data_IF_023773239042
#
_entry.id   IF_023773239042
#
_cell.length_a   1.000
_cell.length_b   1.000
_cell.length_c   1.000
_cell.angle_alpha   90.00
_cell.angle_beta   90.00
_cell.angle_gamma   90.00
#
_symmetry.space_group_name_H-M   'P 1'
#
loop_
_entity.id
_entity.type
_entity.pdbx_description
1 polymer ?
#
# COMPACT_ATOMS: atom_id res chain seq x y z
N UNK A 1 36.59 -117.66 -32.04
CA UNK A 1 35.74 -116.63 -32.86
C UNK A 1 34.71 -117.67 -33.81
N UNK A 2 33.70 -117.29 -34.53
CA UNK A 2 32.90 -116.23 -33.32
C UNK A 2 31.11 -116.58 -33.24
N UNK A 3 30.37 -115.94 -32.52
CA UNK A 3 29.17 -114.86 -33.44
C UNK A 3 28.62 -114.63 -32.14
N UNK A 4 28.74 -113.02 -31.04
CA UNK A 4 28.05 -112.41 -31.63
C UNK A 4 26.60 -111.83 -30.83
N UNK A 5 26.74 -110.85 -30.10
CA UNK A 5 25.42 -110.12 -30.08
C UNK A 5 23.94 -110.15 -29.12
N UNK A 6 24.04 -110.56 -28.19
CA UNK A 6 22.76 -109.82 -27.36
C UNK A 6 22.65 -109.52 -25.94
N UNK A 7 23.75 -108.85 -25.43
CA UNK A 7 23.52 -107.91 -24.05
C UNK A 7 23.23 -106.71 -23.98
N UNK A 8 22.31 -107.04 -23.19
CA UNK A 8 22.08 -105.94 -22.06
C UNK A 8 21.27 -104.55 -23.14
N UNK A 9 20.19 -104.32 -23.46
CA UNK A 9 19.28 -103.33 -23.32
C UNK A 9 18.32 -103.51 -22.77
N UNK A 10 18.83 -102.95 -21.53
CA UNK A 10 17.34 -102.27 -20.53
C UNK A 10 18.13 -101.57 -19.27
N UNK A 11 18.20 -100.68 -18.85
CA UNK A 11 18.47 -100.28 -17.61
C UNK A 11 20.17 -99.84 -17.44
N UNK A 12 20.73 -99.25 -18.01
CA UNK A 12 21.64 -99.14 -17.56
C UNK A 12 21.26 -97.56 -16.24
N UNK A 13 21.80 -97.34 -15.36
CA UNK A 13 21.19 -96.59 -14.77
C UNK A 13 21.58 -95.24 -15.26
N UNK A 14 20.69 -94.18 -15.59
CA UNK A 14 21.56 -92.86 -15.73
C UNK A 14 22.51 -92.15 -15.68
N UNK A 15 23.65 -92.12 -16.44
CA UNK A 15 24.72 -91.85 -15.65
C UNK A 15 25.14 -90.34 -14.62
N UNK A 16 25.64 -90.71 -13.62
CA UNK A 16 25.48 -89.43 -12.59
C UNK A 16 25.66 -88.36 -12.74
N UNK A 17 26.44 -87.93 -14.01
CA UNK A 17 26.92 -86.68 -14.64
C UNK A 17 25.42 -85.71 -15.18
N UNK A 18 24.89 -86.87 -16.08
CA UNK A 18 23.58 -86.42 -16.73
C UNK A 18 22.80 -85.73 -15.97
N UNK A 19 22.42 -86.31 -14.56
CA UNK A 19 21.10 -85.77 -14.09
C UNK A 19 21.71 -84.48 -12.91
N UNK A 20 22.83 -84.18 -12.89
CA UNK A 20 23.68 -82.97 -11.99
C UNK A 20 23.54 -82.19 -13.04
N UNK A 21 23.60 -82.29 -14.35
CA UNK A 21 23.75 -81.12 -15.47
C UNK A 21 22.03 -80.32 -15.55
N UNK A 22 21.56 -81.92 -15.65
CA UNK A 22 20.03 -81.41 -15.65
C UNK A 22 19.52 -80.55 -14.56
N UNK A 23 19.88 -81.19 -13.58
CA UNK A 23 19.64 -80.02 -12.45
C UNK A 23 20.04 -79.25 -11.77
N UNK A 24 20.86 -78.98 -12.49
CA UNK A 24 21.60 -77.31 -12.87
C UNK A 24 21.03 -76.17 -13.46
N UNK A 25 20.92 -77.26 -14.99
CA UNK A 25 19.85 -76.92 -15.68
C UNK A 25 18.66 -75.44 -15.10
N UNK A 26 18.41 -76.49 -14.66
CA UNK A 26 16.31 -76.39 -13.88
C UNK A 26 16.54 -75.34 -12.84
N UNK A 27 17.90 -74.97 -12.30
CA UNK A 27 18.04 -74.74 -11.23
C UNK A 27 18.24 -73.14 -11.52
N UNK A 28 19.53 -72.71 -12.88
CA UNK A 28 19.15 -71.50 -13.28
C UNK A 28 18.13 -71.26 -14.19
N UNK A 29 17.28 -71.46 -14.77
CA UNK A 29 15.89 -71.42 -14.96
C UNK A 29 14.90 -71.11 -14.45
N UNK A 30 14.92 -71.24 -12.70
CA UNK A 30 14.27 -71.23 -11.84
C UNK A 30 14.46 -69.92 -11.03
N UNK A 31 15.89 -69.43 -11.04
CA UNK A 31 16.63 -68.26 -10.98
C UNK A 31 16.51 -66.82 -11.86
N UNK A 32 16.27 -67.52 -13.49
CA UNK A 32 16.04 -66.65 -14.57
C UNK A 32 14.59 -66.33 -14.02
N UNK A 33 13.38 -66.93 -14.11
CA UNK A 33 12.45 -67.05 -13.76
C UNK A 33 12.41 -66.09 -12.22
N UNK A 34 12.52 -66.47 -11.59
CA UNK A 34 12.73 -65.50 -9.92
C UNK A 34 12.74 -63.91 -10.47
N UNK A 35 14.11 -63.80 -11.35
CA UNK A 35 14.66 -62.37 -11.63
C UNK A 35 13.68 -61.41 -12.51
N UNK A 36 13.14 -62.37 -13.17
CA UNK A 36 12.38 -61.82 -14.35
C UNK A 36 10.59 -61.25 -13.74
N UNK A 37 10.23 -61.99 -12.82
CA UNK A 37 9.15 -61.63 -11.91
C UNK A 37 9.60 -60.67 -10.94
N UNK A 38 10.68 -60.35 -10.34
CA UNK A 38 11.43 -59.26 -9.17
C UNK A 38 11.09 -58.36 -9.95
N UNK A 39 11.97 -58.26 -11.33
CA UNK A 39 11.95 -57.32 -12.19
C UNK A 39 10.39 -56.42 -12.95
N UNK A 40 9.42 -57.63 -13.36
CA UNK A 40 8.38 -57.23 -13.34
C UNK A 40 7.44 -56.42 -12.31
N UNK A 41 8.03 -56.94 -11.07
CA UNK A 41 7.45 -56.58 -9.61
C UNK A 41 7.65 -54.70 -9.06
N UNK A 42 9.08 -54.73 -9.70
CA UNK A 42 9.86 -53.48 -9.40
C UNK A 42 8.85 -52.53 -10.71
N UNK A 43 8.82 -53.09 -11.89
CA UNK A 43 8.56 -51.64 -12.85
C UNK A 43 7.09 -51.75 -12.57
N UNK A 44 6.06 -52.74 -12.01
CA UNK A 44 4.39 -52.00 -11.25
C UNK A 44 4.68 -51.05 -10.41
N UNK A 45 5.65 -51.22 -9.54
CA UNK A 45 5.89 -50.43 -8.28
C UNK A 45 6.36 -49.18 -9.01
N UNK A 46 7.31 -49.08 -9.58
CA UNK A 46 7.46 -48.20 -10.73
C UNK A 46 5.99 -47.20 -11.35
N UNK A 47 5.65 -47.94 -11.58
CA UNK A 47 4.34 -47.35 -12.44
C UNK A 47 3.17 -46.88 -11.52
N UNK A 48 3.01 -47.56 -10.36
CA UNK A 48 2.30 -47.33 -9.80
C UNK A 48 2.39 -45.71 -8.76
N UNK A 49 3.75 -45.83 -8.80
CA UNK A 49 4.55 -44.65 -8.00
C UNK A 49 4.93 -43.53 -8.85
N UNK A 50 4.73 -43.03 -9.79
CA UNK A 50 4.57 -42.12 -11.31
C UNK A 50 3.13 -42.09 -11.44
N UNK A 51 2.44 -42.88 -11.20
CA UNK A 51 0.51 -42.83 -11.51
C UNK A 51 0.38 -41.65 -10.20
N UNK A 52 1.09 -42.45 -8.87
CA UNK A 52 0.84 -41.32 -7.69
C UNK A 52 1.22 -39.85 -8.02
N UNK A 53 2.32 -39.89 -8.46
CA UNK A 53 2.98 -38.83 -8.34
C UNK A 53 2.14 -37.59 -9.32
N UNK A 54 2.07 -38.31 -10.40
CA UNK A 54 1.06 -37.78 -11.47
C UNK A 54 -0.62 -36.91 -10.73
N UNK A 55 -0.98 -37.98 -9.94
CA UNK A 55 -2.57 -37.37 -9.28
C UNK A 55 -2.25 -36.55 -8.27
N UNK A 56 -0.95 -36.29 -7.83
CA UNK A 56 -0.56 -35.28 -6.73
C UNK A 56 -0.57 -34.04 -7.52
N UNK A 57 0.17 -34.05 -8.39
CA UNK A 57 0.35 -32.61 -9.46
C UNK A 57 -0.90 -32.44 -10.01
N UNK A 58 -1.84 -33.17 -10.61
CA UNK A 58 -3.32 -32.85 -11.16
C UNK A 58 -3.82 -32.95 -9.90
N UNK A 59 -4.21 -32.47 -8.75
CA UNK A 59 -4.16 -32.04 -7.71
C UNK A 59 -3.81 -30.60 -7.02
N UNK A 60 -2.46 -30.87 -7.36
CA UNK A 60 -1.85 -28.99 -6.92
C UNK A 60 -2.65 -28.21 -8.15
N UNK A 61 -2.24 -28.75 -9.27
CA UNK A 61 -2.91 -27.52 -10.03
C UNK A 61 -4.19 -27.43 -10.41
N UNK A 62 -5.31 -28.46 -9.37
CA UNK A 62 -6.90 -27.90 -9.43
C UNK A 62 -6.78 -26.88 -7.94
N UNK A 63 -5.73 -27.21 -7.17
CA UNK A 63 -6.24 -26.32 -6.16
C UNK A 63 -5.03 -24.87 -6.29
N UNK A 64 -4.42 -25.00 -6.95
CA UNK A 64 -3.90 -23.18 -7.60
C UNK A 64 -4.73 -22.70 -9.05
N UNK A 65 -5.50 -23.46 -9.15
CA UNK A 65 -6.64 -23.12 -10.13
C UNK A 65 -7.54 -21.94 -9.44
N UNK A 66 -8.27 -23.26 -8.80
CA UNK A 66 -9.31 -22.68 -7.13
C UNK A 66 -8.71 -21.53 -6.65
N UNK A 67 -7.62 -21.42 -6.79
CA UNK A 67 -6.73 -20.53 -5.50
C UNK A 67 -6.99 -18.86 -6.49
N UNK A 68 -6.58 -19.01 -7.94
CA UNK A 68 -6.68 -17.81 -8.50
C UNK A 68 -8.00 -17.43 -8.85
N UNK A 69 -9.20 -18.17 -9.22
CA UNK A 69 -9.89 -17.65 -9.56
C UNK A 69 -10.85 -17.47 -8.33
N UNK A 70 -10.48 -17.36 -7.51
CA UNK A 70 -11.25 -16.71 -5.96
C UNK A 70 -10.14 -15.75 -5.46
N UNK A 71 -8.84 -15.29 -5.84
CA UNK A 71 -8.19 -13.94 -5.71
C UNK A 71 -8.85 -13.22 -7.30
N UNK A 72 -9.36 -13.69 -7.95
CA UNK A 72 -9.61 -12.76 -9.21
C UNK A 72 -11.19 -12.28 -8.61
N UNK A 73 -12.19 -13.57 -8.33
CA UNK A 73 -12.92 -12.93 -7.90
C UNK A 73 -13.07 -11.70 -6.54
N UNK A 74 -11.96 -12.13 -5.55
CA UNK A 74 -11.97 -11.01 -4.44
C UNK A 74 -11.69 -9.56 -5.19
N UNK A 75 -10.77 -9.32 -6.70
CA UNK A 75 -10.19 -8.10 -6.91
C UNK A 75 -11.41 -7.66 -7.38
N UNK A 76 -12.12 -8.42 -8.43
CA UNK A 76 -13.55 -8.34 -8.76
C UNK A 76 -14.48 -7.61 -7.42
N UNK A 77 -15.06 -8.07 -6.84
CA UNK A 77 -15.45 -7.60 -5.49
C UNK A 77 -15.08 -6.03 -5.38
N UNK A 78 -13.95 -5.91 -5.19
CA UNK A 78 -13.11 -5.02 -4.64
C UNK A 78 -12.90 -3.78 -5.75
N UNK A 79 -13.27 -3.62 -7.05
CA UNK A 79 -12.93 -3.05 -7.99
C UNK A 79 -14.10 -2.19 -8.00
N UNK A 80 -15.39 -3.59 -7.65
CA UNK A 80 -16.96 -2.78 -7.90
C UNK A 80 -17.20 -2.20 -6.55
N UNK A 81 -16.41 -2.61 -5.01
CA UNK A 81 -16.75 -1.35 -4.28
C UNK A 81 -16.20 0.05 -4.40
N UNK A 82 -14.77 -0.23 -5.36
CA UNK A 82 -14.29 1.22 -5.54
C UNK A 82 -15.39 2.40 -6.12
N UNK A 83 -15.84 1.24 -7.13
CA UNK A 83 -16.19 2.53 -8.33
C UNK A 83 -17.76 2.64 -7.31
N UNK A 84 -18.56 1.78 -6.91
CA UNK A 84 -19.57 2.07 -6.09
C UNK A 84 -19.28 3.62 -5.39
N UNK A 85 -18.10 3.53 -4.40
CA UNK A 85 -17.83 4.61 -3.96
C UNK A 85 -17.16 5.96 -4.74
N UNK A 86 -16.58 5.94 -5.37
CA UNK A 86 -16.34 6.60 -6.36
C UNK A 86 -17.57 7.51 -6.99
N UNK A 87 -18.78 6.75 -7.49
CA UNK A 87 -20.28 6.71 -8.31
C UNK A 87 -20.61 8.10 -6.93
N UNK A 88 -20.91 7.76 -5.31
CA UNK A 88 -21.08 7.99 -4.36
C UNK A 88 -20.63 9.67 -4.54
N UNK A 89 -19.57 9.27 -4.20
CA UNK A 89 -18.76 11.14 -4.11
C UNK A 89 -19.26 11.72 -5.10
N UNK A 90 -19.20 11.51 -6.30
CA UNK A 90 -19.55 11.92 -7.48
C UNK A 90 -21.15 12.87 -7.14
N UNK A 91 -21.95 11.45 -6.81
CA UNK A 91 -23.17 11.81 -6.50
C UNK A 91 -23.13 13.31 -5.21
N UNK A 92 -22.90 12.87 -3.87
CA UNK A 92 -22.79 14.11 -3.36
C UNK A 92 -22.18 15.93 -3.70
N UNK A 93 -20.84 15.57 -4.28
CA UNK A 93 -20.28 16.42 -4.80
C UNK A 93 -21.39 17.30 -5.87
N UNK A 94 -22.12 16.44 -6.84
CA UNK A 94 -23.28 17.05 -7.47
C UNK A 94 -24.15 17.86 -6.89
N UNK A 95 -24.91 17.05 -5.80
CA UNK A 95 -26.20 17.27 -4.87
C UNK A 95 -25.62 18.99 -4.21
N UNK A 96 -24.12 19.04 -3.71
CA UNK A 96 -23.35 20.25 -2.84
C UNK A 96 -23.44 21.72 -3.87
N UNK A 97 -23.23 21.14 -4.96
CA UNK A 97 -23.11 22.16 -6.05
C UNK A 97 -24.52 22.37 -6.78
N UNK A 98 -25.33 21.37 -6.62
CA UNK A 98 -26.81 22.32 -6.59
C UNK A 98 -27.33 22.88 -5.47
N UNK A 99 -27.09 22.55 -4.57
CA UNK A 99 -27.71 23.13 -3.26
C UNK A 99 -26.94 24.63 -3.20
N UNK A 100 -25.81 24.82 -3.62
CA UNK A 100 -24.78 26.05 -2.97
C UNK A 100 -25.65 26.91 -4.54
N UNK A 101 -25.86 26.33 -5.94
CA UNK A 101 -27.02 26.91 -6.69
C UNK A 101 -28.13 27.81 -5.89
N UNK A 102 -28.68 26.62 -5.58
CA UNK A 102 -29.83 27.07 -4.70
C UNK A 102 -29.89 28.24 -3.84
N UNK A 103 -28.80 27.94 -3.31
CA UNK A 103 -28.80 28.86 -2.19
C UNK A 103 -28.40 30.03 -2.50
N UNK A 104 -27.51 30.39 -3.47
CA UNK A 104 -27.07 31.90 -4.25
C UNK A 104 -28.59 32.51 -5.14
N UNK A 105 -29.01 31.12 -5.69
CA UNK A 105 -30.43 31.66 -6.36
C UNK A 105 -31.18 32.84 -5.01
N UNK A 106 -31.36 31.58 -3.99
CA UNK A 106 -32.29 32.65 -3.14
C UNK A 106 -31.58 34.16 -2.37
N UNK A 107 -30.26 34.17 -2.18
CA UNK A 107 -29.74 35.38 -1.58
C UNK A 107 -30.15 36.57 -2.41
N UNK A 108 -30.04 36.40 -3.98
CA UNK A 108 -30.28 37.56 -5.34
C UNK A 108 -31.71 37.44 -5.20
N UNK A 109 -32.39 36.47 -4.89
CA UNK A 109 -33.66 36.74 -4.64
C UNK A 109 -34.35 37.54 -3.57
N UNK A 110 -33.74 37.50 -2.02
CA UNK A 110 -34.18 38.04 -1.02
C UNK A 110 -33.46 39.81 -1.23
N UNK A 111 -31.91 39.81 -1.98
CA UNK A 111 -31.68 41.00 -2.14
C UNK A 111 -32.37 42.19 -3.43
N UNK A 112 -33.52 41.45 -4.06
CA UNK A 112 -34.01 42.46 -5.29
C UNK A 112 -35.16 42.45 -4.67
N UNK A 113 -35.87 41.49 -3.57
CA UNK A 113 -36.97 42.01 -2.52
C UNK A 113 -36.83 43.39 -1.54
N UNK A 114 -35.42 43.18 -1.54
CA UNK A 114 -35.17 44.14 -0.26
C UNK A 114 -34.77 45.26 -1.02
N UNK A 115 -34.34 45.57 -2.24
CA UNK A 115 -34.02 46.74 -3.33
C UNK A 115 -35.77 47.05 -3.68
N UNK A 116 -36.95 46.55 -3.69
CA UNK A 116 -38.29 46.86 -3.89
C UNK A 116 -38.77 47.40 -2.71
N UNK A 117 -38.53 46.62 -1.65
CA UNK A 117 -38.98 47.36 -0.60
C UNK A 117 -38.53 49.01 -0.23
N UNK A 118 -36.97 49.08 -0.03
CA UNK A 118 -36.33 50.63 -0.26
C UNK A 118 -37.12 51.63 -1.13
N UNK A 119 -37.17 51.10 -2.44
CA UNK A 119 -37.74 51.70 -3.39
C UNK A 119 -39.35 52.48 -2.97
N UNK A 120 -40.11 51.88 -2.23
CA UNK A 120 -41.40 52.04 -1.54
C UNK A 120 -41.76 53.35 -0.98
N UNK A 121 -40.41 53.15 0.02
CA UNK A 121 -40.94 54.42 1.46
C UNK A 121 -40.82 56.14 0.54
N UNK A 122 -41.81 56.41 1.07
CA UNK A 122 -42.00 57.73 0.53
C UNK A 122 -40.90 58.89 0.87
N UNK A 123 -40.42 59.52 0.63
CA UNK A 123 -39.27 60.84 1.17
C UNK A 123 -40.05 61.36 1.87
N UNK A 124 -40.24 61.27 3.34
CA UNK A 124 -40.67 62.63 3.55
C UNK A 124 -40.61 62.39 5.49
N UNK A 125 -40.24 63.02 6.13
CA UNK A 125 -39.89 63.33 7.86
C UNK A 125 -38.31 62.38 8.21
N UNK A 126 -37.51 63.64 7.66
CA UNK A 126 -36.28 63.69 8.70
C UNK A 126 -36.29 64.65 9.71
N UNK A 127 -37.32 64.01 10.82
CA UNK A 127 -37.08 64.65 12.53
C UNK A 127 -37.64 63.44 13.73
N UNK A 128 -36.96 63.50 14.17
CA UNK A 128 -37.48 63.32 15.93
C UNK A 128 -37.92 61.39 15.57
N UNK A 129 -37.51 60.41 16.34
CA UNK A 129 -37.22 59.95 18.24
C UNK A 129 -36.33 58.77 17.87
N UNK A 130 -35.22 58.43 19.16
CA UNK A 130 -34.86 57.10 19.01
C UNK A 130 -35.77 56.51 20.16
N UNK A 131 -36.15 55.21 19.65
CA UNK A 131 -36.33 54.23 20.72
C UNK A 131 -36.58 52.62 20.42
N UNK A 132 -36.98 52.49 18.84
CA UNK A 132 -37.32 50.94 17.84
C UNK A 132 -36.23 50.15 17.59
N UNK A 133 -34.61 50.76 17.54
CA UNK A 133 -33.63 50.20 17.01
C UNK A 133 -33.55 48.88 17.99
N UNK A 134 -33.82 48.71 19.34
CA UNK A 134 -33.68 47.59 20.13
C UNK A 134 -34.54 46.40 19.86
N UNK A 135 -35.90 46.22 19.30
CA UNK A 135 -36.89 45.42 18.74
C UNK A 135 -36.75 44.40 17.94
N UNK A 136 -36.54 45.11 16.94
CA UNK A 136 -36.06 44.36 15.91
C UNK A 136 -34.63 43.58 15.61
N UNK A 137 -33.68 43.93 16.89
CA UNK A 137 -32.60 43.13 16.86
C UNK A 137 -32.44 41.67 17.65
N UNK A 138 -33.74 41.71 18.79
CA UNK A 138 -33.71 40.82 19.01
C UNK A 138 -34.74 39.82 18.90
N UNK A 139 -35.35 39.42 17.26
CA UNK A 139 -36.48 38.71 16.98
C UNK A 139 -35.83 38.13 15.64
N UNK A 140 -34.36 38.61 15.42
CA UNK A 140 -33.03 37.85 14.09
C UNK A 140 -32.50 36.65 15.13
N UNK A 141 -32.30 37.43 16.57
CA UNK A 141 -30.81 36.51 17.18
C UNK A 141 -31.57 34.85 17.38
N UNK A 142 -32.42 34.16 16.81
CA UNK A 142 -32.67 33.00 16.96
C UNK A 142 -32.53 32.43 15.59
N UNK A 143 -32.59 33.10 15.01
CA UNK A 143 -32.20 32.40 13.44
C UNK A 143 -30.43 32.78 13.10
N UNK A 144 -29.99 33.40 13.56
CA UNK A 144 -28.75 33.61 13.38
C UNK A 144 -28.14 32.68 14.20
N UNK A 145 -28.16 32.17 15.62
CA UNK A 145 -27.87 31.04 16.58
C UNK A 145 -27.60 29.95 15.82
N UNK A 146 -29.21 29.53 14.74
CA UNK A 146 -29.05 28.38 14.25
C UNK A 146 -28.03 27.99 13.24
N UNK A 147 -28.19 29.02 12.37
CA UNK A 147 -27.55 29.24 11.56
C UNK A 147 -25.22 28.91 11.95
N UNK A 148 -25.46 29.61 13.30
CA UNK A 148 -23.91 29.60 13.81
C UNK A 148 -23.81 28.46 14.10
N UNK A 149 -24.63 27.36 14.45
CA UNK A 149 -24.61 25.47 14.94
C UNK A 149 -24.22 25.04 13.81
N UNK A 150 -24.22 25.47 12.63
CA UNK A 150 -24.09 24.88 11.52
C UNK A 150 -23.33 25.61 10.57
N UNK A 151 -22.10 26.48 10.72
CA UNK A 151 -20.94 26.93 10.12
C UNK A 151 -20.38 25.18 10.11
N UNK A 152 -20.03 24.37 9.18
CA UNK A 152 -18.51 23.79 9.37
C UNK A 152 -17.49 24.77 9.80
N UNK A 153 -16.95 24.82 10.73
CA UNK A 153 -15.60 25.71 11.17
C UNK A 153 -14.84 25.78 9.52
N UNK A 154 -14.98 26.83 9.28
CA UNK A 154 -14.15 27.44 7.76
C UNK A 154 -12.69 27.03 8.66
N UNK A 155 -12.16 25.86 8.07
CA UNK A 155 -10.79 25.35 9.01
C UNK A 155 -9.89 26.23 8.28
N UNK A 156 -8.92 27.20 7.93
CA UNK A 156 -8.25 28.25 6.96
C UNK A 156 -7.46 26.92 6.72
N UNK A 157 -7.75 27.04 5.46
CA UNK A 157 -6.64 26.40 4.32
C UNK A 157 -6.03 25.32 4.76
N UNK A 158 -7.17 24.06 4.99
CA UNK A 158 -6.04 22.69 4.97
C UNK A 158 -5.97 22.02 3.27
N UNK A 159 -4.68 22.39 2.98
CA UNK A 159 -4.50 21.87 1.47
C UNK A 159 -3.81 20.54 1.63
N UNK A 160 -5.12 19.47 1.17
CA UNK A 160 -4.88 18.32 1.14
C UNK A 160 -3.51 17.82 -0.60
N UNK A 161 -2.86 17.68 -0.02
CA UNK A 161 -2.49 17.19 -1.47
C UNK A 161 -3.22 15.65 -1.68
N UNK A 162 -3.63 15.64 -2.83
CA UNK A 162 -4.27 14.24 -3.18
C UNK A 162 -3.27 13.26 -3.57
N UNK A 163 -2.10 13.61 -3.35
CA UNK A 163 -1.18 12.78 -3.91
C UNK A 163 -0.37 12.08 -3.01
N UNK A 164 -0.13 12.75 -1.62
CA UNK A 164 0.32 12.12 -0.56
C UNK A 164 -0.01 12.74 0.97
N UNK A 165 0.12 12.10 1.70
CA UNK A 165 -0.61 12.60 3.64
C UNK A 165 0.22 14.03 4.17
N UNK A 166 0.55 14.86 3.51
CA UNK A 166 0.98 15.72 3.56
C UNK A 166 -0.35 17.11 4.03
N UNK A 167 -0.28 17.52 4.91
CA UNK A 167 -1.46 18.21 5.67
C UNK A 167 -0.29 19.46 6.08
N UNK A 168 -1.04 20.60 5.35
CA UNK A 168 -0.76 22.18 5.50
C UNK A 168 -1.48 22.75 6.59
N UNK A 169 -1.00 23.86 7.22
CA UNK A 169 -2.04 24.81 7.75
C UNK A 169 -1.54 25.98 8.22
N UNK A 170 -1.96 26.57 7.08
CA UNK A 170 -0.86 28.25 7.30
C UNK A 170 -2.28 29.21 7.86
N UNK A 171 -1.57 29.48 9.17
CA UNK A 171 -2.03 30.66 10.26
C UNK A 171 -1.03 31.52 10.62
N UNK A 172 -0.88 32.29 11.53
CA UNK A 172 0.35 33.41 11.68
C UNK A 172 1.71 32.48 12.21
N UNK A 173 1.40 31.46 12.62
CA UNK A 173 2.54 30.59 12.99
C UNK A 173 2.20 29.65 11.74
N UNK A 174 3.59 29.18 10.90
CA UNK A 174 3.46 28.22 10.07
C UNK A 174 4.11 27.24 10.43
N UNK A 175 3.48 26.27 10.26
CA UNK A 175 3.83 24.63 10.56
C UNK A 175 3.22 23.16 9.18
N UNK A 176 3.64 22.15 9.26
CA UNK A 176 3.77 20.96 8.37
C UNK A 176 3.79 19.74 9.27
N UNK A 177 2.64 19.15 9.04
CA UNK A 177 2.43 17.32 9.43
C UNK A 177 2.41 16.88 8.23
N UNK A 178 3.42 16.28 8.34
CA UNK A 178 3.58 14.76 7.06
C UNK A 178 3.19 13.51 7.90
N UNK A 179 2.27 13.10 7.14
CA UNK A 179 1.53 11.92 8.24
C UNK A 179 2.10 10.74 7.51
N UNK A 180 2.99 9.60 7.78
CA UNK A 180 3.12 7.87 7.59
C UNK A 180 2.14 7.22 8.41
N UNK A 181 1.62 6.43 8.00
CA UNK A 181 0.65 5.60 9.03
C UNK A 181 0.64 5.65 9.96
N UNK A 182 1.87 5.14 11.31
CA UNK A 182 1.63 5.71 12.82
C UNK A 182 2.27 6.80 12.84
N UNK A 183 3.08 7.29 12.06
CA UNK A 183 4.38 7.78 12.57
C UNK A 183 3.78 9.43 12.29
N UNK A 184 3.95 10.20 12.63
CA UNK A 184 3.75 12.24 12.00
C UNK A 184 4.65 12.69 12.40
N UNK A 185 5.08 13.49 11.37
CA UNK A 185 6.48 14.51 11.60
C UNK A 185 5.40 16.04 11.35
N UNK A 186 6.22 16.45 12.35
CA UNK A 186 5.97 18.25 12.47
C UNK A 186 6.61 19.16 12.33
N UNK A 187 6.35 19.78 11.60
CA UNK A 187 7.67 20.80 11.56
C UNK A 187 6.93 22.06 11.58
N UNK A 188 7.48 23.16 12.36
CA UNK A 188 7.28 24.65 12.78
C UNK A 188 8.58 25.66 13.04
N UNK A 189 8.12 26.71 12.57
CA UNK A 189 9.09 27.68 12.72
C UNK A 189 9.66 28.10 13.54
N UNK A 190 7.93 28.50 15.08
CA UNK A 190 8.65 29.06 15.82
C UNK A 190 8.01 27.79 17.41
N UNK A 191 8.95 27.46 18.33
CA UNK A 191 8.75 26.60 19.70
C UNK A 191 7.20 26.88 20.28
N UNK A 192 6.96 27.69 20.59
CA UNK A 192 5.99 27.80 21.51
C UNK A 192 4.36 27.15 20.12
N UNK A 193 4.66 27.57 19.05
CA UNK A 193 3.49 27.24 17.93
C UNK A 193 4.11 25.94 17.73
N UNK A 194 5.12 24.94 18.09
CA UNK A 194 5.49 23.53 18.24
C UNK A 194 4.93 22.92 19.18
N UNK A 195 4.76 23.33 20.53
CA UNK A 195 4.22 23.49 21.49
C UNK A 195 2.64 23.42 21.72
N UNK A 196 1.75 24.17 20.83
CA UNK A 196 0.01 24.28 20.62
C UNK A 196 -0.24 23.24 19.65
N UNK A 197 0.51 23.03 18.25
CA UNK A 197 0.16 21.63 17.53
C UNK A 197 0.34 20.81 18.68
N UNK A 198 1.42 20.26 19.27
CA UNK A 198 1.54 18.70 20.14
C UNK A 198 0.31 18.70 20.88
N UNK A 199 0.02 20.25 21.94
CA UNK A 199 -0.89 20.15 23.10
C UNK A 199 -2.37 19.57 22.07
N UNK A 200 -2.87 20.30 21.17
CA UNK A 200 -3.87 20.09 20.21
C UNK A 200 -3.68 18.64 19.29
N UNK A 201 -3.00 17.67 19.10
CA UNK A 201 -2.81 16.59 18.71
C UNK A 201 -3.20 15.47 19.89
N UNK A 202 -2.16 15.87 21.15
CA UNK A 202 -2.39 15.12 22.46
C UNK A 202 -3.86 15.10 22.76
N UNK A 203 -4.61 16.23 22.65
CA UNK A 203 -6.20 16.38 23.32
C UNK A 203 -6.87 15.46 22.46
N UNK A 204 -6.49 15.10 20.87
CA UNK A 204 -7.49 14.59 20.27
C UNK A 204 -6.68 13.08 19.67
N UNK A 205 -5.88 12.71 19.76
CA UNK A 205 -5.33 11.27 19.06
C UNK A 205 -4.19 10.73 20.56
N UNK A 206 -3.91 9.90 20.63
CA UNK A 206 -3.29 8.91 21.71
C UNK A 206 -2.00 8.81 20.61
N UNK A 207 -0.90 10.12 21.40
CA UNK A 207 0.36 9.71 20.89
C UNK A 207 1.38 10.26 21.30
N UNK A 208 2.37 9.38 21.41
CA UNK A 208 3.68 9.55 21.64
C UNK A 208 4.65 10.54 21.25
N UNK A 209 5.17 11.56 21.88
CA UNK A 209 6.42 12.54 21.36
C UNK A 209 7.71 11.89 21.24
N UNK A 210 8.15 11.47 20.21
CA UNK A 210 9.62 10.76 20.10
C UNK A 210 10.49 11.81 19.90
N UNK A 211 10.18 12.87 20.09
CA UNK A 211 11.59 14.15 19.96
C UNK A 211 11.89 14.54 18.59
N UNK A 212 13.21 14.66 18.48
CA UNK A 212 14.04 15.16 17.26
C UNK A 212 13.85 13.77 15.98
N UNK A 213 13.62 14.13 14.63
CA UNK A 213 12.99 13.19 14.06
C UNK A 213 14.53 12.68 13.47
N UNK A 214 14.86 11.37 14.22
CA UNK A 214 16.28 10.74 14.29
C UNK A 214 16.22 9.90 12.86
N UNK A 215 15.06 8.96 12.99
CA UNK A 215 14.74 7.56 12.47
C UNK A 215 13.26 7.76 11.91
N UNK A 216 13.44 7.61 10.42
CA UNK A 216 11.86 7.31 9.74
C UNK A 216 11.77 6.71 8.34
N UNK A 217 10.87 5.68 8.28
CA UNK A 217 10.86 5.01 7.03
C UNK A 217 12.03 3.75 6.88
N UNK A 218 12.73 3.47 7.92
CA UNK A 218 14.54 2.63 8.06
C UNK A 218 15.44 3.40 7.53
N UNK A 219 15.00 4.95 7.34
CA UNK A 219 16.10 5.77 6.99
C UNK A 219 16.57 6.17 8.55
N UNK A 220 17.90 6.63 8.90
CA UNK A 220 18.67 7.37 9.85
C UNK A 220 18.83 8.78 9.37
N UNK A 221 18.13 9.83 10.14
CA UNK A 221 18.34 11.17 9.77
C UNK A 221 19.15 11.77 10.86
N UNK A 222 20.72 12.33 10.39
CA UNK A 222 21.62 13.01 10.83
C UNK A 222 21.31 14.51 9.88
N UNK A 223 21.67 15.53 11.59
CA UNK A 223 21.55 16.84 10.96
C UNK A 223 22.82 17.38 11.52
N UNK A 224 23.67 18.34 11.14
CA UNK A 224 24.27 18.98 11.57
C UNK A 224 24.00 20.43 11.24
N UNK A 225 23.72 20.97 12.45
CA UNK A 225 23.40 22.60 12.11
C UNK A 225 23.98 23.20 11.65
N UNK A 226 25.44 23.23 12.22
CA UNK A 226 26.78 24.18 12.54
C UNK A 226 27.24 23.95 10.17
N UNK A 227 27.78 22.75 9.95
CA UNK A 227 27.69 22.81 8.61
C UNK A 227 26.16 22.52 7.50
N UNK A 228 25.01 22.98 7.91
CA UNK A 228 23.73 23.14 7.59
C UNK A 228 23.56 21.93 6.96
N UNK A 229 24.27 20.44 7.32
CA UNK A 229 23.72 19.20 6.10
C UNK A 229 22.56 18.40 7.00
N UNK A 230 21.92 17.62 6.54
CA UNK A 230 21.13 16.68 6.84
C UNK A 230 21.83 15.51 5.60
N UNK A 231 21.84 14.39 6.26
CA UNK A 231 22.13 13.19 5.91
C UNK A 231 21.14 12.05 5.91
N UNK A 232 21.44 11.14 5.40
CA UNK A 232 20.09 10.20 5.41
C UNK A 232 20.73 9.03 4.96
N UNK A 233 20.68 7.94 5.94
CA UNK A 233 21.21 6.57 6.06
C UNK A 233 20.45 5.66 5.35
N UNK A 234 20.25 4.59 4.88
CA UNK A 234 19.90 3.23 4.99
C UNK A 234 20.89 2.38 4.97
N UNK A 235 21.81 2.42 5.80
CA UNK A 235 22.97 1.35 6.34
C UNK A 235 22.41 0.16 6.27
N UNK A 236 21.65 0.02 7.50
CA UNK A 236 21.41 -0.93 8.66
C UNK A 236 20.48 -1.77 7.28
N UNK A 237 19.42 -1.11 6.44
CA UNK A 237 18.70 -1.71 5.36
C UNK A 237 19.93 -2.65 4.67
N UNK A 238 20.78 -1.53 3.59
CA UNK A 238 21.82 -2.39 3.18
C UNK A 238 22.81 -3.79 3.69
N UNK A 239 22.93 -3.30 4.54
CA UNK A 239 23.58 -4.52 5.82
C UNK A 239 22.54 -5.55 5.65
N UNK A 240 21.58 -5.69 6.04
CA UNK A 240 20.57 -6.74 6.01
C UNK A 240 20.01 -7.00 4.92
N UNK A 241 20.26 -6.51 3.48
CA UNK A 241 20.16 -6.93 2.29
C UNK A 241 21.04 -7.72 1.65
N UNK A 242 22.65 -7.45 1.94
CA UNK A 242 23.72 -7.84 1.69
C UNK A 242 23.66 -9.09 2.10
N UNK A 243 23.38 -9.10 4.10
CA UNK A 243 23.43 -10.78 4.81
C UNK A 243 22.42 -11.55 3.97
N UNK A 244 21.56 -10.78 3.37
CA UNK A 244 20.08 -11.81 2.96
C UNK A 244 20.73 -12.79 1.73
N UNK A 245 21.81 -12.07 0.76
CA UNK A 245 22.02 -12.54 -0.41
C UNK A 245 23.45 -12.81 -0.26
N UNK A 246 24.12 -13.13 1.26
CA UNK A 246 25.67 -13.33 1.12
C UNK A 246 26.74 -12.97 0.48
N UNK A 247 26.18 -11.58 0.57
CA UNK A 247 27.24 -10.31 0.06
C UNK A 247 27.62 -9.49 0.95
N UNK A 248 27.77 -9.90 2.48
CA UNK A 248 28.17 -9.51 3.76
C UNK A 248 29.80 -8.63 2.94
N UNK A 249 30.31 -9.59 2.45
CA UNK A 249 31.78 -9.02 1.70
C UNK A 249 31.74 -8.44 0.77
N UNK A 250 31.04 -7.87 -0.05
CA UNK A 250 30.87 -7.29 -1.48
C UNK A 250 31.75 -6.01 -0.99
N UNK A 251 32.70 -5.71 -2.10
CA UNK A 251 33.46 -4.55 -2.28
C UNK A 251 32.59 -3.24 -2.63
N UNK A 252 32.26 -2.22 -1.52
CA UNK A 252 31.47 -1.28 -1.78
C UNK A 252 32.35 -0.36 -3.17
N UNK A 253 31.38 0.18 -3.73
CA UNK A 253 31.34 0.87 -4.79
C UNK A 253 30.75 2.40 -4.62
N UNK A 254 31.52 3.21 -4.93
CA UNK A 254 30.99 4.48 -4.73
C UNK A 254 29.98 5.44 -5.25
N UNK A 255 29.34 5.09 -6.14
CA UNK A 255 28.01 5.06 -6.54
C UNK A 255 27.31 4.62 -7.04
N UNK A 256 26.44 3.72 -6.38
CA UNK A 256 26.04 2.42 -7.49
C UNK A 256 24.79 2.61 -8.44
N UNK A 257 24.46 4.02 -8.42
CA UNK A 257 23.67 4.87 -9.46
C UNK A 257 24.51 5.76 -10.28
N UNK A 258 24.62 5.97 -11.70
CA UNK A 258 25.49 5.99 -12.48
C UNK A 258 24.80 7.71 -12.77
N UNK A 259 25.61 8.44 -12.21
CA UNK A 259 25.34 10.47 -12.64
C UNK A 259 25.01 10.68 -13.85
N UNK A 260 25.44 9.97 -14.96
CA UNK A 260 24.89 10.95 -15.71
C UNK A 260 23.51 10.52 -16.75
N UNK A 261 22.29 10.51 -15.69
CA UNK A 261 20.81 10.74 -16.43
C UNK A 261 20.95 12.32 -16.01
N UNK A 262 20.88 13.02 -17.44
CA UNK A 262 20.52 14.63 -16.88
C UNK A 262 19.30 14.21 -16.73
N UNK A 263 18.83 14.39 -15.51
CA UNK A 263 17.38 14.83 -15.45
C UNK A 263 17.14 16.10 -16.16
N UNK A 264 16.47 15.49 -17.63
CA UNK A 264 16.10 16.32 -18.42
C UNK A 264 15.02 17.06 -17.78
N UNK A 265 14.66 18.48 -17.39
CA UNK A 265 13.09 18.80 -17.08
C UNK A 265 12.35 18.24 -17.79
N UNK A 266 11.11 17.77 -17.20
CA UNK A 266 9.75 17.53 -18.10
C UNK A 266 9.41 18.69 -19.00
N UNK A 267 9.05 18.64 -19.66
CA UNK A 267 9.04 19.87 -20.82
C UNK A 267 7.14 20.75 -20.32
N UNK A 268 7.79 22.10 -19.47
CA UNK A 268 7.37 23.09 -19.16
C UNK A 268 5.69 22.98 -19.06
N UNK A 269 4.61 22.54 -18.04
CA UNK A 269 3.49 22.71 -18.48
C UNK A 269 3.49 24.84 -18.69
N UNK A 270 2.95 25.06 -19.85
CA UNK A 270 2.04 25.74 -20.32
C UNK A 270 1.47 26.36 -19.26
N UNK A 271 1.46 27.56 -18.69
CA UNK A 271 0.83 28.76 -17.86
C UNK A 271 1.02 28.87 -16.45
N UNK A 272 1.74 29.76 -15.83
CA UNK A 272 1.79 30.69 -14.87
C UNK A 272 0.42 29.85 -13.74
N UNK A 273 1.26 29.32 -12.48
CA UNK A 273 1.62 30.49 -10.92
C UNK A 273 2.90 29.55 -10.26
N UNK A 274 3.65 29.65 -10.41
CA UNK A 274 4.48 29.51 -9.20
C UNK A 274 5.54 28.47 -8.62
N UNK A 275 6.05 28.11 -8.13
CA UNK A 275 7.35 27.07 -8.48
C UNK A 275 7.26 25.43 -7.46
N UNK A 276 6.46 25.77 -6.93
CA UNK A 276 5.94 24.24 -5.81
C UNK A 276 5.22 23.50 -6.15
N UNK A 277 4.62 23.29 -7.11
CA UNK A 277 3.35 22.71 -7.84
C UNK A 277 3.84 21.07 -7.74
N UNK A 278 5.10 20.93 -8.55
CA UNK A 278 5.37 19.76 -9.12
C UNK A 278 6.61 18.94 -8.13
N UNK A 279 6.84 19.25 -7.34
CA UNK A 279 7.74 18.43 -5.65
C UNK A 279 7.09 17.26 -5.73
N UNK A 280 7.58 15.95 -6.28
CA UNK A 280 7.66 14.67 -5.65
C UNK A 280 7.51 14.83 -4.17
N UNK A 281 6.17 14.18 -3.27
CA UNK A 281 6.38 14.42 -1.87
C UNK A 281 7.74 13.99 -0.40
N UNK A 282 8.09 13.25 -1.56
CA UNK A 282 9.44 13.07 -0.82
C UNK A 282 10.57 14.02 -1.31
N UNK A 283 10.72 15.17 -2.08
CA UNK A 283 11.34 16.39 -2.24
C UNK A 283 11.16 16.95 -1.82
N UNK A 284 9.65 17.46 -1.58
CA UNK A 284 9.15 18.66 -0.47
C UNK A 284 9.59 18.42 0.88
N UNK A 285 9.19 16.30 1.30
CA UNK A 285 9.45 15.96 2.79
C UNK A 285 11.34 16.55 2.89
N UNK A 286 12.04 16.42 2.39
CA UNK A 286 13.34 16.67 2.49
C UNK A 286 13.72 18.33 1.93
N UNK A 287 13.01 18.82 1.54
CA UNK A 287 13.00 20.55 1.42
C UNK A 287 12.90 20.71 3.37
N UNK A 288 11.75 20.43 3.26
CA UNK A 288 11.08 20.70 4.56
C UNK A 288 11.65 20.18 5.80
N UNK A 289 12.47 19.19 5.85
CA UNK A 289 13.72 18.77 6.64
C UNK A 289 14.81 19.67 6.91
N UNK A 290 15.64 20.34 5.79
CA UNK A 290 16.27 21.10 5.86
C UNK A 290 15.96 22.58 6.58
N UNK A 291 15.05 23.20 6.13
CA UNK A 291 14.45 23.98 6.23
C UNK A 291 14.02 24.54 8.08
N UNK A 292 13.45 23.03 8.52
CA UNK A 292 12.50 23.52 10.04
C UNK A 292 13.11 22.30 10.96
N UNK A 293 12.79 22.42 12.11
CA UNK A 293 12.97 21.44 13.39
C UNK A 293 11.61 20.44 13.34
N UNK A 294 12.10 18.98 12.65
CA UNK A 294 10.67 18.17 12.58
C UNK A 294 10.61 17.36 14.32
N UNK A 295 9.84 17.25 14.89
CA UNK A 295 9.30 16.28 15.84
C UNK A 295 8.87 14.96 15.28
N UNK A 296 8.86 13.97 15.61
CA UNK A 296 7.76 12.68 15.48
C UNK A 296 7.05 12.44 16.36
N UNK A 297 5.96 12.17 16.08
CA UNK A 297 4.58 11.93 16.63
C UNK A 297 4.38 10.71 16.49
N UNK A 298 4.20 9.55 17.23
CA UNK A 298 3.37 8.47 17.05
C UNK A 298 2.21 7.84 17.82
N UNK A 299 1.45 7.39 16.83
CA UNK A 299 -0.36 6.88 17.30
C UNK A 299 -0.08 5.68 17.75
#
# INVERSE_FOLDING_TARGET
LPSALRLARLLSPPTFRSTHQQQQQQQQQQQQQQQQQQQQQQQQQKEQQQQQQQQQQQQVQQQQRMEQQQQQQQQQQQQRMEQQQQQQQQQEVQQRMEQQQQQQQQEVQQRMEQQQQQQQQPQAVQQQQPLQEVQHQHQQQPQQQQQQQHQPLQQPHRHRCTTSPLFLRSSPTRFFILVYVDDMILFADDAAAMQQVKDALHARLKCKDLGELKHYLGMTITRDRTSRTITLSQSFYIDQVLQRFDMAQAKPVTTPLQTDHQLAPPPAPSSSDHPYAELRPHQLALHLLLLHRPLILRG
#
